data_IF_718901047615
#
_entry.id   IF_718901047615
#
_cell.length_a   1.000
_cell.length_b   1.000
_cell.length_c   1.000
_cell.angle_alpha   90.00
_cell.angle_beta   90.00
_cell.angle_gamma   90.00
#
_symmetry.space_group_name_H-M   'P 1'
#
loop_
_entity.id
_entity.type
_entity.pdbx_description
1 polymer ?
2 non-polymer ?
3 water ?
#
# COMPACT_ATOMS: atom_id res chain seq x y z
N UNK A 19 -8.07 -17.08 22.83
CA UNK A 19 -8.81 -17.11 21.58
C UNK A 19 -8.30 -15.94 20.73
N UNK A 20 -8.03 -16.20 19.44
CA UNK A 20 -7.40 -15.17 18.61
C UNK A 20 -8.22 -13.90 18.46
N UNK A 21 -9.53 -13.93 18.66
CA UNK A 21 -10.29 -12.68 18.54
C UNK A 21 -10.33 -11.88 19.85
N UNK A 22 -9.55 -12.29 20.85
CA UNK A 22 -9.36 -11.50 22.06
C UNK A 22 -7.91 -11.06 22.27
N UNK A 23 -7.03 -11.28 21.30
CA UNK A 23 -5.61 -10.95 21.51
C UNK A 23 -5.39 -9.45 21.61
N UNK A 24 -4.65 -8.95 22.62
CA UNK A 24 -4.30 -7.53 22.64
C UNK A 24 -3.57 -7.15 21.36
N UNK A 25 -4.06 -6.11 20.72
CA UNK A 25 -3.62 -5.75 19.38
C UNK A 25 -3.16 -4.31 19.37
N UNK A 26 -1.95 -4.09 18.85
CA UNK A 26 -1.37 -2.75 18.73
C UNK A 26 -1.35 -2.39 17.24
N UNK A 27 -2.10 -1.35 16.88
CA UNK A 27 -2.15 -0.86 15.50
C UNK A 27 -1.10 0.24 15.33
N UNK A 28 -0.13 0.01 14.43
CA UNK A 28 0.94 0.99 14.20
C UNK A 28 0.57 1.86 13.00
N UNK A 29 0.22 3.10 13.28
CA UNK A 29 -0.19 4.03 12.26
C UNK A 29 -1.66 4.28 12.44
N UNK A 30 -2.05 5.55 12.48
CA UNK A 30 -3.42 5.96 12.76
C UNK A 30 -3.97 6.84 11.65
N UNK A 31 -3.81 6.40 10.39
CA UNK A 31 -4.58 6.95 9.30
C UNK A 31 -6.03 6.51 9.37
N UNK A 32 -6.86 7.01 8.45
CA UNK A 32 -8.30 6.70 8.54
C UNK A 32 -8.59 5.21 8.47
N UNK A 33 -7.81 4.44 7.72
CA UNK A 33 -8.00 3.00 7.70
C UNK A 33 -7.92 2.38 9.09
N UNK A 34 -7.06 2.92 9.96
CA UNK A 34 -6.92 2.33 11.28
C UNK A 34 -8.20 2.47 12.08
N UNK A 35 -8.98 3.53 11.83
CA UNK A 35 -10.26 3.66 12.51
C UNK A 35 -11.20 2.55 12.05
N UNK A 36 -11.31 2.35 10.73
CA UNK A 36 -12.14 1.25 10.24
C UNK A 36 -11.68 -0.07 10.82
N UNK A 37 -10.36 -0.32 10.76
CA UNK A 37 -9.79 -1.54 11.27
C UNK A 37 -10.11 -1.72 12.75
N UNK A 38 -9.92 -0.66 13.55
CA UNK A 38 -10.16 -0.79 14.98
C UNK A 38 -11.60 -1.17 15.27
N UNK A 39 -12.55 -0.57 14.54
CA UNK A 39 -13.97 -0.92 14.72
C UNK A 39 -14.17 -2.38 14.35
N UNK A 40 -13.58 -2.82 13.24
CA UNK A 40 -13.75 -4.20 12.78
C UNK A 40 -13.20 -5.20 13.80
N UNK A 41 -12.08 -4.88 14.46
CA UNK A 41 -11.54 -5.78 15.47
C UNK A 41 -12.45 -5.82 16.69
N UNK A 42 -12.86 -4.65 17.17
CA UNK A 42 -13.73 -4.55 18.33
C UNK A 42 -15.09 -5.20 18.07
N UNK A 43 -15.55 -5.20 16.82
CA UNK A 43 -16.83 -5.82 16.51
C UNK A 43 -16.72 -7.33 16.45
N UNK A 44 -15.50 -7.86 16.30
CA UNK A 44 -15.27 -9.28 16.11
C UNK A 44 -14.89 -10.00 17.41
N UNK A 45 -14.57 -9.24 18.46
CA UNK A 45 -14.14 -9.83 19.73
C UNK A 45 -13.81 -8.72 20.71
N UNK A 46 -13.57 -9.13 21.95
CA UNK A 46 -13.28 -8.21 23.04
C UNK A 46 -11.76 -8.23 23.24
N UNK A 47 -11.08 -7.30 22.61
CA UNK A 47 -9.62 -7.27 22.62
C UNK A 47 -9.13 -5.91 23.07
N UNK A 48 -8.06 -5.89 23.85
CA UNK A 48 -7.43 -4.62 24.18
C UNK A 48 -6.81 -4.04 22.92
N UNK A 49 -7.00 -2.75 22.71
CA UNK A 49 -6.56 -2.10 21.48
C UNK A 49 -5.57 -0.99 21.78
N UNK A 50 -4.39 -1.08 21.18
CA UNK A 50 -3.42 0.00 21.21
C UNK A 50 -3.29 0.68 19.86
N UNK A 51 -2.79 1.92 19.86
CA UNK A 51 -2.70 2.72 18.65
C UNK A 51 -1.42 3.53 18.72
N UNK A 52 -0.66 3.56 17.62
CA UNK A 52 0.53 4.38 17.48
C UNK A 52 0.34 5.36 16.34
N UNK A 53 0.81 6.59 16.53
CA UNK A 53 0.99 7.53 15.43
C UNK A 53 2.18 8.41 15.72
N UNK A 54 2.99 8.65 14.71
CA UNK A 54 4.14 9.53 14.84
C UNK A 54 3.68 10.91 15.29
N UNK A 55 4.57 11.68 15.95
CA UNK A 55 4.22 13.02 16.46
C UNK A 55 4.18 14.11 15.39
N UNK A 56 3.50 13.84 14.28
CA UNK A 56 3.14 14.92 13.37
C UNK A 56 2.18 15.87 14.07
N UNK A 57 1.83 16.96 13.39
CA UNK A 57 0.82 17.87 13.91
C UNK A 57 -0.51 17.14 14.09
N UNK A 58 -0.88 16.31 13.11
CA UNK A 58 -2.10 15.50 13.23
C UNK A 58 -2.02 14.51 14.37
N UNK A 59 -0.87 13.81 14.49
CA UNK A 59 -0.69 12.88 15.58
C UNK A 59 -0.81 13.55 16.93
N UNK A 60 -0.19 14.72 17.09
CA UNK A 60 -0.29 15.45 18.35
C UNK A 60 -1.73 15.80 18.68
N UNK A 61 -2.50 16.24 17.69
CA UNK A 61 -3.89 16.61 17.97
C UNK A 61 -4.71 15.39 18.37
N UNK A 62 -4.44 14.25 17.75
CA UNK A 62 -5.12 13.00 18.11
C UNK A 62 -4.64 12.51 19.47
N UNK A 63 -3.35 12.67 19.75
CA UNK A 63 -2.84 12.34 21.07
C UNK A 63 -3.56 13.14 22.15
N UNK A 64 -3.70 14.44 21.93
CA UNK A 64 -4.41 15.28 22.89
C UNK A 64 -5.87 14.86 23.00
N UNK A 65 -6.54 14.71 21.86
CA UNK A 65 -7.95 14.33 21.91
C UNK A 65 -8.16 13.04 22.70
N UNK A 66 -7.33 12.02 22.45
CA UNK A 66 -7.59 10.72 23.06
C UNK A 66 -7.33 10.73 24.55
N UNK A 67 -6.36 11.52 25.00
CA UNK A 67 -6.11 11.63 26.43
C UNK A 67 -7.32 12.15 27.17
N UNK A 68 -8.26 12.78 26.46
CA UNK A 68 -9.50 13.27 27.03
C UNK A 68 -10.64 12.30 26.83
N UNK A 69 -10.77 11.75 25.63
CA UNK A 69 -11.87 10.85 25.28
C UNK A 69 -11.30 9.80 24.34
N UNK A 70 -10.89 8.62 24.84
CA UNK A 70 -10.20 7.64 24.00
C UNK A 70 -11.16 6.86 23.09
N UNK A 71 -11.86 7.57 22.21
CA UNK A 71 -12.87 6.98 21.36
C UNK A 71 -12.72 7.47 19.93
N UNK A 72 -12.71 6.52 18.99
CA UNK A 72 -12.73 6.81 17.57
C UNK A 72 -14.14 6.58 17.03
N UNK A 73 -14.45 7.29 15.95
CA UNK A 73 -15.79 7.29 15.36
C UNK A 73 -15.70 6.97 13.87
N UNK A 74 -16.67 6.18 13.39
CA UNK A 74 -16.70 5.72 12.01
C UNK A 74 -18.14 5.76 11.50
N UNK A 75 -18.28 6.11 10.22
CA UNK A 75 -19.58 6.07 9.55
C UNK A 75 -19.45 5.34 8.22
N UNK A 76 -20.45 4.53 7.92
CA UNK A 76 -20.57 3.93 6.61
C UNK A 76 -21.38 4.82 5.69
N UNK A 77 -21.08 4.72 4.40
CA UNK A 77 -21.51 5.70 3.43
C UNK A 77 -21.71 5.01 2.09
N UNK A 78 -22.66 5.51 1.30
CA UNK A 78 -23.00 4.86 0.04
C UNK A 78 -23.23 3.38 0.23
N UNK A 79 -22.56 2.56 -0.58
CA UNK A 79 -22.78 1.12 -0.49
C UNK A 79 -22.23 0.54 0.81
N UNK A 80 -21.12 1.08 1.33
CA UNK A 80 -20.57 0.55 2.58
C UNK A 80 -21.59 0.59 3.72
N UNK A 81 -22.63 1.43 3.60
CA UNK A 81 -23.64 1.54 4.65
C UNK A 81 -24.41 0.24 4.84
N UNK A 82 -24.32 -0.68 3.86
CA UNK A 82 -25.00 -1.96 4.01
C UNK A 82 -24.44 -2.76 5.19
N UNK A 83 -23.12 -2.70 5.41
CA UNK A 83 -22.48 -3.47 6.48
C UNK A 83 -21.68 -2.61 7.46
N UNK A 84 -21.79 -1.27 7.37
CA UNK A 84 -21.08 -0.36 8.28
C UNK A 84 -22.00 0.82 8.59
N UNK A 85 -22.44 0.92 9.84
CA UNK A 85 -23.25 2.02 10.32
C UNK A 85 -22.40 2.86 11.28
N UNK A 86 -23.05 3.80 11.96
CA UNK A 86 -22.34 4.63 12.92
C UNK A 86 -21.81 3.78 14.06
N UNK A 87 -20.50 3.84 14.26
CA UNK A 87 -19.83 3.02 15.26
C UNK A 87 -18.80 3.86 15.99
N UNK A 88 -18.46 3.38 17.19
CA UNK A 88 -17.44 3.97 18.02
C UNK A 88 -16.61 2.85 18.61
N UNK A 89 -15.33 3.12 18.86
CA UNK A 89 -14.43 2.10 19.40
C UNK A 89 -13.45 2.76 20.37
N UNK A 90 -13.21 2.09 21.48
CA UNK A 90 -12.37 2.62 22.52
C UNK A 90 -10.92 2.22 22.29
N UNK A 91 -10.00 3.14 22.54
CA UNK A 91 -8.56 2.88 22.44
C UNK A 91 -8.04 2.80 23.88
N UNK A 92 -7.39 1.69 24.22
CA UNK A 92 -6.93 1.46 25.57
C UNK A 92 -5.54 1.99 25.81
N UNK A 93 -4.76 2.17 24.75
CA UNK A 93 -3.41 2.66 24.90
C UNK A 93 -3.04 3.40 23.62
N UNK A 94 -2.51 4.62 23.76
CA UNK A 94 -2.04 5.39 22.62
C UNK A 94 -0.61 5.83 22.90
N UNK A 95 0.26 5.65 21.92
CA UNK A 95 1.66 6.04 22.01
C UNK A 95 2.04 6.79 20.74
N UNK A 96 3.10 7.59 20.86
CA UNK A 96 3.67 8.30 19.73
C UNK A 96 5.17 8.09 19.63
N UNK A 97 5.70 7.11 20.33
CA UNK A 97 7.10 6.72 20.21
C UNK A 97 7.13 5.20 20.14
N UNK A 98 7.76 4.67 19.11
CA UNK A 98 7.79 3.23 18.92
C UNK A 98 8.61 2.54 19.99
N UNK A 99 9.56 3.25 20.60
CA UNK A 99 10.21 2.68 21.77
C UNK A 99 9.24 2.38 22.89
N UNK A 100 8.04 2.95 22.86
CA UNK A 100 7.00 2.59 23.82
C UNK A 100 6.12 1.42 23.34
N UNK A 101 6.43 0.79 22.20
CA UNK A 101 5.66 -0.35 21.69
C UNK A 101 6.14 -1.60 22.42
N UNK A 102 5.66 -1.77 23.66
CA UNK A 102 6.15 -2.79 24.58
C UNK A 102 5.00 -3.35 25.39
N UNK A 103 5.23 -4.52 25.97
CA UNK A 103 4.25 -5.12 26.85
C UNK A 103 3.66 -6.40 26.31
N UNK A 104 2.39 -6.67 26.63
CA UNK A 104 1.83 -7.99 26.36
C UNK A 104 1.13 -8.07 25.00
N UNK A 105 1.28 -7.05 24.15
CA UNK A 105 0.68 -7.11 22.82
C UNK A 105 1.06 -8.42 22.12
N UNK A 106 0.04 -9.09 21.56
CA UNK A 106 0.28 -10.32 20.82
C UNK A 106 0.13 -10.17 19.32
N UNK A 107 -0.42 -9.06 18.84
CA UNK A 107 -0.59 -8.83 17.41
C UNK A 107 -0.22 -7.37 17.16
N UNK A 108 0.69 -7.17 16.21
CA UNK A 108 0.96 -5.87 15.64
C UNK A 108 0.39 -5.82 14.23
N UNK A 109 -0.30 -4.72 13.92
CA UNK A 109 -0.80 -4.50 12.56
C UNK A 109 -0.11 -3.24 12.03
N UNK A 110 0.62 -3.38 10.91
CA UNK A 110 1.29 -2.24 10.29
C UNK A 110 0.29 -1.59 9.36
N UNK A 111 -0.24 -0.45 9.81
CA UNK A 111 -1.13 0.39 9.04
C UNK A 111 -0.45 1.65 8.54
N UNK A 112 0.88 1.68 8.53
CA UNK A 112 1.63 2.74 7.86
C UNK A 112 1.83 2.29 6.41
N UNK A 113 2.24 3.14 5.48
CA UNK A 113 2.44 2.67 4.11
C UNK A 113 3.61 1.70 4.03
N UNK A 114 3.56 0.81 3.05
CA UNK A 114 4.55 -0.25 3.00
C UNK A 114 5.98 0.27 2.88
N UNK A 115 6.18 1.45 2.26
CA UNK A 115 7.57 1.89 2.13
C UNK A 115 8.15 2.40 3.45
N UNK A 116 7.37 2.33 4.53
CA UNK A 116 7.79 2.72 5.87
C UNK A 116 7.78 1.55 6.85
N UNK A 117 7.53 0.33 6.37
CA UNK A 117 7.62 -0.85 7.26
C UNK A 117 9.02 -0.95 7.85
N UNK A 118 10.05 -0.79 7.02
CA UNK A 118 11.41 -1.00 7.50
C UNK A 118 11.74 -0.03 8.61
N UNK A 119 11.47 1.27 8.37
CA UNK A 119 11.82 2.31 9.33
C UNK A 119 11.07 2.07 10.63
N UNK A 120 9.83 1.59 10.55
CA UNK A 120 9.03 1.30 11.74
C UNK A 120 9.57 0.08 12.46
N UNK A 121 9.73 -1.03 11.75
CA UNK A 121 10.12 -2.27 12.40
C UNK A 121 11.49 -2.15 13.09
N UNK A 122 12.40 -1.34 12.53
CA UNK A 122 13.72 -1.15 13.15
C UNK A 122 13.65 -0.42 14.48
N UNK A 123 12.58 0.31 14.73
CA UNK A 123 12.42 1.03 15.98
C UNK A 123 11.66 0.24 17.05
N UNK A 124 11.16 -0.96 16.75
CA UNK A 124 10.36 -1.69 17.72
C UNK A 124 11.29 -2.50 18.64
N UNK A 125 11.14 -2.37 19.94
CA UNK A 125 11.97 -3.14 20.89
C UNK A 125 11.38 -4.53 21.10
N UNK A 126 11.76 -5.41 20.16
CA UNK A 126 11.16 -6.73 20.08
C UNK A 126 11.31 -7.49 21.38
N UNK A 127 12.44 -7.29 22.08
CA UNK A 127 12.67 -8.01 23.33
C UNK A 127 11.60 -7.70 24.35
N UNK A 128 10.98 -6.53 24.25
CA UNK A 128 9.97 -6.11 25.19
C UNK A 128 8.56 -6.51 24.79
N UNK A 129 8.43 -7.41 23.80
CA UNK A 129 7.15 -7.96 23.36
C UNK A 129 7.26 -9.47 23.50
N UNK A 130 7.21 -10.00 24.73
CA UNK A 130 7.46 -11.44 24.94
C UNK A 130 6.36 -12.33 24.42
N UNK A 131 5.15 -11.82 24.24
CA UNK A 131 4.02 -12.63 23.83
C UNK A 131 3.59 -12.35 22.41
N UNK A 132 4.42 -11.69 21.63
CA UNK A 132 4.09 -11.37 20.25
C UNK A 132 3.87 -12.66 19.46
N UNK A 133 2.70 -12.76 18.81
CA UNK A 133 2.37 -13.91 17.97
C UNK A 133 2.23 -13.61 16.47
N UNK A 134 1.86 -12.39 16.09
CA UNK A 134 1.61 -12.13 14.68
C UNK A 134 1.90 -10.68 14.32
N UNK A 135 2.35 -10.50 13.08
CA UNK A 135 2.55 -9.20 12.49
C UNK A 135 1.81 -9.18 11.16
N UNK A 136 0.85 -8.28 11.03
CA UNK A 136 0.00 -8.20 9.84
C UNK A 136 0.36 -6.96 9.06
N UNK A 137 0.53 -7.12 7.74
CA UNK A 137 0.88 -6.04 6.81
C UNK A 137 -0.43 -5.63 6.11
N UNK A 138 -1.01 -4.51 6.58
CA UNK A 138 -2.37 -4.16 6.20
C UNK A 138 -2.49 -3.90 4.71
N UNK A 139 -1.49 -3.23 4.10
CA UNK A 139 -1.49 -2.94 2.67
C UNK A 139 -0.08 -3.13 2.14
N UNK A 140 0.25 -4.36 1.80
CA UNK A 140 1.62 -4.77 1.55
C UNK A 140 2.10 -4.30 0.17
N UNK A 141 3.40 -4.48 -0.05
CA UNK A 141 4.00 -4.38 -1.38
C UNK A 141 4.72 -5.71 -1.64
N UNK A 142 5.10 -5.92 -2.90
CA UNK A 142 5.90 -7.09 -3.23
C UNK A 142 7.25 -7.01 -2.51
N UNK A 143 7.58 -8.08 -1.77
CA UNK A 143 8.80 -8.16 -1.01
C UNK A 143 8.64 -7.78 0.45
N UNK A 144 7.51 -7.15 0.79
CA UNK A 144 7.32 -6.71 2.17
C UNK A 144 7.46 -7.87 3.14
N UNK A 145 6.84 -9.01 2.83
CA UNK A 145 6.81 -10.10 3.77
C UNK A 145 8.18 -10.72 3.97
N UNK A 146 8.92 -10.94 2.89
CA UNK A 146 10.28 -11.43 3.01
C UNK A 146 11.12 -10.50 3.87
N UNK A 147 10.97 -9.18 3.67
CA UNK A 147 11.73 -8.21 4.44
C UNK A 147 11.40 -8.31 5.92
N UNK A 148 10.11 -8.31 6.24
CA UNK A 148 9.69 -8.41 7.63
C UNK A 148 10.15 -9.73 8.25
N UNK A 149 10.07 -10.85 7.51
CA UNK A 149 10.56 -12.11 8.04
C UNK A 149 12.01 -11.97 8.48
N UNK A 150 12.81 -11.38 7.60
CA UNK A 150 14.24 -11.27 7.85
C UNK A 150 14.51 -10.52 9.14
N UNK A 151 13.84 -9.37 9.32
CA UNK A 151 14.04 -8.59 10.54
C UNK A 151 13.61 -9.37 11.78
N UNK A 152 12.45 -10.00 11.71
CA UNK A 152 11.98 -10.76 12.87
C UNK A 152 12.93 -11.89 13.19
N UNK A 153 13.40 -12.60 12.17
CA UNK A 153 14.33 -13.70 12.41
C UNK A 153 15.58 -13.21 13.11
N UNK A 154 16.07 -12.01 12.75
CA UNK A 154 17.22 -11.45 13.43
C UNK A 154 16.93 -11.12 14.89
N UNK A 155 15.69 -10.76 15.23
CA UNK A 155 15.35 -10.46 16.60
C UNK A 155 14.92 -11.70 17.41
N UNK A 156 15.14 -12.90 16.88
CA UNK A 156 14.70 -14.10 17.60
C UNK A 156 13.21 -14.32 17.58
N UNK A 157 12.51 -13.76 16.57
CA UNK A 157 11.06 -13.88 16.48
C UNK A 157 10.64 -14.70 15.28
N UNK A 158 11.42 -15.72 14.94
CA UNK A 158 11.05 -16.56 13.83
C UNK A 158 9.70 -17.25 14.05
N UNK A 159 9.24 -17.40 15.32
CA UNK A 159 7.93 -18.02 15.57
C UNK A 159 6.76 -17.16 15.10
N UNK A 160 6.95 -15.84 15.03
CA UNK A 160 5.83 -14.93 14.78
C UNK A 160 5.29 -15.10 13.37
N UNK A 161 3.96 -15.13 13.26
CA UNK A 161 3.30 -15.30 11.98
C UNK A 161 3.25 -13.96 11.23
N UNK A 162 3.74 -13.95 10.00
CA UNK A 162 3.77 -12.75 9.15
C UNK A 162 2.70 -12.90 8.09
N UNK A 163 1.76 -11.97 8.05
CA UNK A 163 0.66 -12.00 7.10
C UNK A 163 0.67 -10.73 6.27
N UNK A 164 0.80 -10.90 4.96
CA UNK A 164 0.62 -9.83 3.97
C UNK A 164 -0.80 -9.86 3.38
N UNK A 165 -1.49 -8.72 3.46
CA UNK A 165 -2.71 -8.48 2.72
C UNK A 165 -2.38 -7.71 1.46
N UNK A 166 -3.02 -8.11 0.34
CA UNK A 166 -2.72 -7.51 -0.96
C UNK A 166 -3.01 -6.02 -0.99
N UNK A 167 -4.02 -5.57 -0.25
CA UNK A 167 -4.29 -4.15 -0.15
C UNK A 167 -5.18 -3.91 1.05
N UNK A 168 -5.29 -2.65 1.44
CA UNK A 168 -6.31 -2.29 2.42
C UNK A 168 -7.67 -2.64 1.85
N UNK A 169 -8.59 -3.05 2.71
CA UNK A 169 -9.81 -3.71 2.27
C UNK A 169 -10.99 -2.76 2.08
N UNK A 170 -10.75 -1.45 2.09
CA UNK A 170 -11.83 -0.49 1.97
C UNK A 170 -11.33 0.82 1.39
N UNK A 171 -12.24 1.78 1.37
CA UNK A 171 -12.00 3.17 1.00
C UNK A 171 -12.47 4.02 2.19
N UNK A 172 -11.53 4.59 2.93
CA UNK A 172 -11.84 5.25 4.19
C UNK A 172 -11.09 6.56 4.27
N UNK A 173 -11.77 7.60 4.77
CA UNK A 173 -11.27 8.96 4.75
C UNK A 173 -11.71 9.72 6.00
N UNK A 174 -10.98 10.78 6.30
CA UNK A 174 -11.29 11.61 7.45
C UNK A 174 -12.59 12.40 7.27
N UNK A 199 -10.16 18.18 8.79
CA UNK A 199 -9.78 16.88 9.34
C UNK A 199 -10.01 16.75 10.86
N UNK A 200 -10.98 15.94 11.27
CA UNK A 200 -11.09 15.54 12.67
C UNK A 200 -10.43 14.18 12.80
N UNK A 201 -9.25 14.05 13.41
CA UNK A 201 -8.44 12.85 13.17
C UNK A 201 -8.98 11.61 13.85
N UNK A 202 -10.01 11.75 14.68
CA UNK A 202 -10.66 10.64 15.37
C UNK A 202 -12.01 10.27 14.73
N UNK A 203 -12.30 10.79 13.55
CA UNK A 203 -13.55 10.52 12.82
C UNK A 203 -13.21 10.13 11.39
N UNK A 204 -13.78 9.03 10.92
CA UNK A 204 -13.55 8.59 9.55
C UNK A 204 -14.87 8.13 8.96
N UNK A 205 -14.85 7.92 7.65
CA UNK A 205 -16.02 7.38 6.99
C UNK A 205 -15.56 6.48 5.86
N UNK A 206 -16.27 5.38 5.69
CA UNK A 206 -15.92 4.39 4.69
C UNK A 206 -17.02 4.39 3.64
N UNK A 207 -16.61 4.62 2.40
CA UNK A 207 -17.49 4.74 1.24
C UNK A 207 -17.75 3.40 0.55
N UNK A 208 -16.84 2.44 0.71
CA UNK A 208 -16.93 1.21 -0.06
C UNK A 208 -15.99 0.17 0.54
N UNK A 209 -16.34 -1.10 0.36
CA UNK A 209 -15.47 -2.22 0.70
C UNK A 209 -15.03 -2.93 -0.56
N UNK A 210 -13.81 -3.48 -0.54
CA UNK A 210 -13.32 -4.26 -1.66
C UNK A 210 -14.08 -5.58 -1.75
N UNK A 211 -14.06 -6.20 -2.94
CA UNK A 211 -14.74 -7.49 -3.10
C UNK A 211 -13.87 -8.67 -2.66
N UNK A 212 -12.56 -8.60 -2.88
CA UNK A 212 -11.70 -9.64 -2.34
C UNK A 212 -10.31 -9.07 -2.01
N UNK A 213 -9.65 -9.78 -1.09
CA UNK A 213 -8.29 -9.51 -0.66
C UNK A 213 -7.55 -10.82 -0.76
N UNK A 214 -6.31 -10.76 -1.22
CA UNK A 214 -5.42 -11.91 -1.26
C UNK A 214 -4.52 -11.84 -0.04
N UNK A 215 -4.33 -12.96 0.65
CA UNK A 215 -3.38 -12.92 1.76
C UNK A 215 -2.64 -14.24 1.86
N UNK A 216 -1.59 -14.22 2.70
CA UNK A 216 -0.76 -15.39 2.96
C UNK A 216 0.10 -15.10 4.18
N UNK A 217 0.55 -16.17 4.84
CA UNK A 217 1.64 -16.09 5.80
C UNK A 217 2.86 -16.77 5.19
N UNK A 218 3.98 -16.68 5.89
CA UNK A 218 5.21 -17.16 5.30
C UNK A 218 5.19 -18.65 5.04
N UNK A 219 4.32 -19.40 5.71
CA UNK A 219 4.28 -20.85 5.52
C UNK A 219 3.29 -21.28 4.44
N UNK A 220 2.50 -20.36 3.88
CA UNK A 220 1.42 -20.76 3.00
C UNK A 220 0.34 -21.56 3.70
N UNK A 221 0.26 -21.47 5.03
CA UNK A 221 -0.67 -22.26 5.82
C UNK A 221 -2.01 -21.54 5.86
N UNK A 222 -2.94 -21.96 4.98
CA UNK A 222 -4.27 -21.32 4.91
C UNK A 222 -5.11 -21.51 6.16
N UNK A 223 -4.86 -22.54 6.96
CA UNK A 223 -5.78 -22.82 8.05
C UNK A 223 -5.39 -22.26 9.39
N UNK A 224 -4.48 -21.27 9.45
CA UNK A 224 -4.04 -20.79 10.74
C UNK A 224 -5.18 -20.03 11.43
N UNK A 225 -5.17 -20.09 12.78
CA UNK A 225 -6.09 -19.29 13.57
C UNK A 225 -6.08 -17.80 13.18
N UNK A 226 -4.89 -17.22 12.90
CA UNK A 226 -4.86 -15.81 12.53
C UNK A 226 -5.56 -15.58 11.19
N UNK A 227 -5.26 -16.42 10.21
CA UNK A 227 -5.96 -16.36 8.93
C UNK A 227 -7.46 -16.48 9.10
N UNK A 228 -7.90 -17.40 9.96
CA UNK A 228 -9.33 -17.57 10.21
C UNK A 228 -9.89 -16.31 10.85
N UNK A 229 -9.11 -15.73 11.76
CA UNK A 229 -9.57 -14.52 12.43
C UNK A 229 -9.72 -13.38 11.43
N UNK A 230 -8.70 -13.17 10.59
CA UNK A 230 -8.77 -12.14 9.55
C UNK A 230 -9.98 -12.37 8.65
N UNK A 231 -10.18 -13.61 8.20
CA UNK A 231 -11.34 -13.91 7.37
C UNK A 231 -12.61 -13.50 8.09
N UNK A 232 -12.78 -13.92 9.35
CA UNK A 232 -13.97 -13.52 10.09
C UNK A 232 -14.10 -12.01 10.13
N UNK A 233 -13.00 -11.30 10.36
CA UNK A 233 -13.04 -9.83 10.42
C UNK A 233 -13.53 -9.25 9.09
N UNK A 234 -12.99 -9.74 7.98
CA UNK A 234 -13.36 -9.18 6.69
C UNK A 234 -14.73 -9.67 6.21
N UNK A 235 -15.15 -10.87 6.63
CA UNK A 235 -16.44 -11.42 6.21
C UNK A 235 -17.63 -10.59 6.69
N UNK A 236 -17.46 -9.81 7.75
CA UNK A 236 -18.53 -8.93 8.21
C UNK A 236 -18.92 -7.88 7.16
N UNK A 237 -18.04 -7.61 6.19
CA UNK A 237 -18.32 -6.69 5.10
C UNK A 237 -18.40 -7.41 3.76
N UNK A 238 -18.54 -8.73 3.79
CA UNK A 238 -18.73 -9.54 2.59
C UNK A 238 -17.50 -9.52 1.72
N UNK A 239 -16.35 -9.28 2.32
CA UNK A 239 -15.08 -9.29 1.62
C UNK A 239 -14.59 -10.73 1.57
N UNK A 240 -14.33 -11.22 0.37
CA UNK A 240 -13.74 -12.56 0.26
C UNK A 240 -12.26 -12.50 0.54
N UNK A 241 -11.76 -13.56 1.15
CA UNK A 241 -10.34 -13.72 1.42
C UNK A 241 -9.83 -14.93 0.66
N UNK A 242 -8.75 -14.73 -0.07
CA UNK A 242 -8.20 -15.76 -0.94
C UNK A 242 -6.76 -16.07 -0.52
N UNK A 243 -6.50 -17.25 0.00
CA UNK A 243 -5.16 -17.57 0.52
C UNK A 243 -4.20 -17.94 -0.59
N UNK A 244 -2.93 -17.59 -0.40
CA UNK A 244 -1.92 -17.78 -1.44
C UNK A 244 -0.81 -18.67 -0.91
N UNK A 245 0.08 -19.12 -1.82
CA UNK A 245 1.08 -20.12 -1.46
C UNK A 245 2.18 -19.53 -0.60
N UNK A 246 2.42 -18.22 -0.72
CA UNK A 246 3.46 -17.56 0.02
C UNK A 246 3.16 -16.07 0.03
N UNK A 247 4.00 -15.31 0.71
CA UNK A 247 3.77 -13.88 0.90
C UNK A 247 3.77 -13.15 -0.44
N UNK A 248 4.77 -13.43 -1.28
CA UNK A 248 4.85 -12.76 -2.58
C UNK A 248 3.65 -13.11 -3.46
N UNK A 249 3.14 -14.34 -3.34
CA UNK A 249 2.01 -14.76 -4.15
C UNK A 249 0.72 -14.06 -3.77
N UNK A 250 0.68 -13.41 -2.61
CA UNK A 250 -0.41 -12.49 -2.30
C UNK A 250 -0.07 -11.05 -2.69
N UNK A 251 1.20 -10.65 -2.47
CA UNK A 251 1.60 -9.26 -2.65
C UNK A 251 1.55 -8.86 -4.13
N UNK A 252 1.72 -9.85 -5.01
CA UNK A 252 1.64 -9.62 -6.43
C UNK A 252 0.30 -9.02 -6.83
N UNK A 253 -0.73 -9.11 -5.98
CA UNK A 253 -2.03 -8.48 -6.22
C UNK A 253 -2.15 -7.09 -5.61
N UNK A 254 -1.06 -6.31 -5.53
CA UNK A 254 -1.12 -4.90 -5.10
C UNK A 254 -1.33 -4.01 -6.33
N UNK A 255 -2.55 -3.51 -6.53
CA UNK A 255 -2.87 -2.77 -7.74
C UNK A 255 -1.94 -1.57 -7.94
N UNK A 256 -1.61 -0.83 -6.85
CA UNK A 256 -0.91 0.44 -7.02
C UNK A 256 0.50 0.24 -7.55
N UNK A 257 1.11 -0.92 -7.32
CA UNK A 257 2.43 -1.14 -7.91
C UNK A 257 2.38 -1.17 -9.42
N UNK A 258 1.25 -1.61 -10.00
CA UNK A 258 1.09 -1.70 -11.45
C UNK A 258 0.64 -0.37 -12.06
N UNK A 259 -0.26 0.34 -11.40
CA UNK A 259 -1.00 1.44 -12.02
C UNK A 259 -0.37 2.79 -11.73
N UNK A 260 0.06 3.03 -10.50
CA UNK A 260 0.57 4.34 -10.14
C UNK A 260 1.81 4.76 -10.91
N UNK A 261 2.85 3.94 -11.06
CA UNK A 261 4.09 4.50 -11.64
C UNK A 261 3.88 4.98 -13.06
N UNK A 262 3.15 4.27 -13.91
CA UNK A 262 2.97 4.77 -15.29
C UNK A 262 2.19 6.08 -15.36
N UNK A 263 1.17 6.21 -14.53
CA UNK A 263 0.35 7.43 -14.50
C UNK A 263 1.07 8.56 -13.77
N UNK A 264 1.61 8.28 -12.60
CA UNK A 264 2.14 9.33 -11.75
C UNK A 264 3.50 9.82 -12.23
N UNK A 265 4.24 8.98 -12.95
CA UNK A 265 5.58 9.29 -13.40
C UNK A 265 5.63 9.61 -14.89
N UNK A 266 4.48 9.74 -15.53
CA UNK A 266 4.45 10.28 -16.89
C UNK A 266 5.03 11.70 -16.93
N UNK A 267 5.69 12.03 -18.04
CA UNK A 267 6.26 13.36 -18.18
C UNK A 267 5.27 14.45 -17.76
N UNK A 268 4.03 14.39 -18.27
CA UNK A 268 3.11 15.49 -17.99
C UNK A 268 2.69 15.49 -16.54
N UNK A 269 2.72 14.33 -15.88
CA UNK A 269 2.32 14.30 -14.49
C UNK A 269 3.45 14.80 -13.61
N UNK A 270 4.68 14.40 -13.92
CA UNK A 270 5.84 14.94 -13.21
C UNK A 270 5.92 16.46 -13.35
N UNK A 271 5.57 17.00 -14.52
CA UNK A 271 5.58 18.45 -14.69
C UNK A 271 4.57 19.13 -13.79
N UNK A 272 3.35 18.57 -13.70
CA UNK A 272 2.35 19.12 -12.78
C UNK A 272 2.81 19.02 -11.33
N UNK A 273 3.49 17.94 -11.03
CA UNK A 273 3.94 17.70 -9.66
C UNK A 273 4.98 18.72 -9.25
N UNK A 274 5.94 18.99 -10.13
CA UNK A 274 7.10 19.80 -9.78
C UNK A 274 6.98 21.27 -10.14
N UNK A 275 5.93 21.67 -10.88
CA UNK A 275 5.62 23.07 -11.20
C UNK A 275 4.26 23.38 -10.59
N UNK A 276 4.21 23.61 -9.28
CA UNK A 276 2.91 23.64 -8.59
C UNK A 276 1.97 24.70 -9.06
N UNK A 277 2.43 25.64 -9.89
CA UNK A 277 1.59 26.73 -10.31
C UNK A 277 0.78 26.42 -11.56
N UNK A 278 1.07 25.34 -12.26
CA UNK A 278 0.26 24.94 -13.40
C UNK A 278 -1.18 24.64 -12.98
N UNK A 279 -2.07 24.75 -13.94
CA UNK A 279 -3.43 24.26 -13.73
C UNK A 279 -3.38 22.77 -13.44
N UNK A 280 -4.23 22.35 -12.51
CA UNK A 280 -4.16 20.99 -12.00
C UNK A 280 -4.36 19.95 -13.10
N UNK A 281 -3.61 18.86 -13.00
CA UNK A 281 -3.81 17.62 -13.76
C UNK A 281 -4.62 16.62 -12.93
N UNK A 282 -5.23 15.66 -13.63
CA UNK A 282 -6.01 14.58 -13.02
C UNK A 282 -5.41 13.24 -13.39
N UNK A 283 -5.20 12.39 -12.37
CA UNK A 283 -4.34 11.23 -12.54
C UNK A 283 -4.87 10.24 -13.58
N UNK A 284 -6.18 10.12 -13.74
CA UNK A 284 -6.76 9.09 -14.59
C UNK A 284 -7.33 9.64 -15.89
N UNK A 285 -7.26 10.94 -16.13
CA UNK A 285 -7.83 11.52 -17.35
C UNK A 285 -6.85 11.42 -18.51
N UNK A 286 -7.40 11.49 -19.74
CA UNK A 286 -6.60 11.48 -20.96
C UNK A 286 -5.97 12.85 -21.22
N UNK A 287 -4.91 12.84 -22.01
CA UNK A 287 -4.23 14.07 -22.37
C UNK A 287 -5.22 15.03 -23.03
N UNK A 288 -5.12 16.34 -22.75
CA UNK A 288 -4.10 17.03 -21.96
C UNK A 288 -4.52 17.31 -20.51
N UNK A 289 -5.62 16.71 -20.05
CA UNK A 289 -6.08 16.94 -18.69
C UNK A 289 -5.44 15.98 -17.70
N UNK A 290 -4.86 14.90 -18.19
CA UNK A 290 -4.18 13.92 -17.36
C UNK A 290 -3.28 13.12 -18.27
N UNK A 291 -2.66 12.09 -17.71
CA UNK A 291 -1.55 11.40 -18.40
C UNK A 291 -1.96 10.36 -19.40
N UNK A 292 -3.20 9.86 -19.37
CA UNK A 292 -3.53 8.69 -20.17
C UNK A 292 -3.40 8.98 -21.65
N UNK A 293 -2.62 8.15 -22.32
CA UNK A 293 -2.33 8.29 -23.72
C UNK A 293 -1.59 7.02 -24.12
N UNK A 294 -1.39 6.75 -25.40
CA UNK A 294 -0.72 5.50 -25.78
C UNK A 294 0.65 5.28 -25.14
N UNK A 295 1.53 6.29 -25.02
CA UNK A 295 2.85 6.01 -24.46
C UNK A 295 2.76 5.61 -23.00
N UNK A 296 1.87 6.26 -22.25
CA UNK A 296 1.67 5.95 -20.86
C UNK A 296 1.10 4.54 -20.70
N UNK A 297 0.14 4.17 -21.56
CA UNK A 297 -0.40 2.80 -21.53
C UNK A 297 0.68 1.79 -21.89
N UNK A 298 1.56 2.15 -22.83
CA UNK A 298 2.69 1.28 -23.16
C UNK A 298 3.58 1.08 -21.94
N UNK A 299 3.73 2.11 -21.09
CA UNK A 299 4.51 1.91 -19.86
C UNK A 299 3.77 1.00 -18.87
N UNK A 300 2.43 1.10 -18.81
CA UNK A 300 1.67 0.24 -17.93
C UNK A 300 1.85 -1.22 -18.33
N UNK A 301 1.72 -1.50 -19.61
CA UNK A 301 1.91 -2.87 -20.09
C UNK A 301 3.35 -3.32 -19.90
N UNK A 302 4.32 -2.47 -20.21
CA UNK A 302 5.72 -2.85 -20.08
C UNK A 302 6.14 -3.10 -18.64
N UNK A 303 5.65 -2.30 -17.70
CA UNK A 303 5.97 -2.53 -16.29
C UNK A 303 5.38 -3.86 -15.79
N UNK A 304 4.16 -4.19 -16.21
CA UNK A 304 3.62 -5.52 -15.92
C UNK A 304 4.52 -6.62 -16.46
N UNK A 305 5.01 -6.46 -17.70
CA UNK A 305 5.99 -7.41 -18.23
C UNK A 305 7.21 -7.52 -17.31
N UNK A 306 7.68 -6.38 -16.78
CA UNK A 306 8.86 -6.38 -15.93
C UNK A 306 8.60 -7.16 -14.63
N UNK A 307 7.45 -6.92 -14.00
CA UNK A 307 7.13 -7.61 -12.76
C UNK A 307 6.99 -9.10 -13.00
N UNK A 308 6.46 -9.51 -14.15
CA UNK A 308 6.43 -10.93 -14.47
C UNK A 308 7.83 -11.51 -14.50
N UNK A 309 8.78 -10.79 -15.11
CA UNK A 309 10.17 -11.24 -15.12
C UNK A 309 10.71 -11.39 -13.71
N UNK A 310 10.46 -10.40 -12.85
CA UNK A 310 11.00 -10.42 -11.50
C UNK A 310 10.34 -11.51 -10.66
N UNK A 311 9.01 -11.54 -10.67
CA UNK A 311 8.28 -12.57 -9.94
C UNK A 311 8.71 -13.97 -10.38
N UNK A 312 8.71 -14.21 -11.69
CA UNK A 312 9.13 -15.52 -12.19
C UNK A 312 10.51 -15.90 -11.67
N UNK A 313 11.44 -14.94 -11.65
CA UNK A 313 12.76 -15.19 -11.09
C UNK A 313 12.67 -15.57 -9.63
N UNK A 314 11.76 -14.94 -8.91
CA UNK A 314 11.55 -15.25 -7.50
C UNK A 314 10.74 -16.51 -7.28
N UNK A 315 10.32 -17.20 -8.35
CA UNK A 315 9.55 -18.43 -8.24
C UNK A 315 8.07 -18.26 -8.11
N UNK A 316 7.54 -17.13 -8.58
CA UNK A 316 6.15 -16.79 -8.39
C UNK A 316 5.54 -16.49 -9.76
N UNK A 317 4.34 -17.01 -9.97
CA UNK A 317 3.63 -16.80 -11.21
C UNK A 317 3.14 -15.36 -11.29
N UNK A 318 3.19 -14.79 -12.50
CA UNK A 318 2.65 -13.46 -12.72
C UNK A 318 1.13 -13.50 -12.68
N UNK A 319 0.53 -12.35 -12.38
CA UNK A 319 -0.93 -12.21 -12.45
C UNK A 319 -1.36 -11.95 -13.90
N UNK A 320 -2.66 -12.07 -14.16
CA UNK A 320 -3.34 -11.51 -15.34
C UNK A 320 -3.77 -10.10 -14.99
N UNK A 321 -3.02 -9.11 -15.46
CA UNK A 321 -3.27 -7.73 -15.05
C UNK A 321 -4.68 -7.29 -15.39
N UNK A 322 -5.13 -7.54 -16.61
CA UNK A 322 -6.43 -7.01 -17.01
C UNK A 322 -7.58 -7.71 -16.27
N UNK A 323 -7.49 -9.05 -16.09
CA UNK A 323 -8.47 -9.75 -15.27
C UNK A 323 -8.48 -9.21 -13.85
N UNK A 324 -7.31 -8.98 -13.26
CA UNK A 324 -7.22 -8.43 -11.91
C UNK A 324 -7.88 -7.07 -11.84
N UNK A 325 -7.52 -6.16 -12.75
CA UNK A 325 -8.12 -4.82 -12.75
C UNK A 325 -9.64 -4.89 -12.88
N UNK A 326 -10.12 -5.68 -13.84
CA UNK A 326 -11.55 -5.68 -14.10
C UNK A 326 -12.29 -6.48 -13.04
N UNK A 327 -11.85 -7.72 -12.81
CA UNK A 327 -12.67 -8.67 -12.04
C UNK A 327 -12.41 -8.58 -10.54
N UNK A 328 -11.24 -8.12 -10.11
CA UNK A 328 -10.98 -7.95 -8.67
C UNK A 328 -11.08 -6.51 -8.18
N UNK A 329 -11.09 -5.50 -9.07
CA UNK A 329 -11.12 -4.11 -8.60
C UNK A 329 -12.34 -3.36 -9.14
N UNK A 330 -12.32 -2.86 -10.39
CA UNK A 330 -13.42 -2.05 -10.90
C UNK A 330 -13.76 -2.49 -12.32
N UNK A 331 -14.96 -3.01 -12.58
CA UNK A 331 -15.26 -3.54 -13.90
C UNK A 331 -15.75 -2.49 -14.87
N UNK A 332 -15.61 -2.80 -16.15
CA UNK A 332 -16.15 -1.97 -17.22
C UNK A 332 -17.00 -2.85 -18.12
N UNK A 333 -17.93 -2.24 -18.86
CA UNK A 333 -18.84 -3.02 -19.71
C UNK A 333 -18.09 -3.92 -20.68
N UNK A 334 -18.70 -5.06 -21.01
CA UNK A 334 -18.05 -5.99 -21.93
C UNK A 334 -18.04 -5.45 -23.35
N UNK A 335 -18.89 -4.47 -23.64
CA UNK A 335 -18.90 -3.78 -24.93
C UNK A 335 -17.65 -2.93 -25.14
N UNK A 336 -17.00 -2.51 -24.05
CA UNK A 336 -15.70 -1.83 -24.10
C UNK A 336 -14.57 -2.85 -24.02
N UNK A 337 -14.49 -3.61 -22.92
CA UNK A 337 -13.43 -4.60 -22.76
C UNK A 337 -14.06 -5.99 -22.78
N UNK A 338 -13.77 -6.76 -23.83
CA UNK A 338 -14.43 -8.04 -24.00
C UNK A 338 -13.94 -9.04 -22.96
N UNK A 339 -14.75 -10.09 -22.73
CA UNK A 339 -14.27 -11.18 -21.89
C UNK A 339 -13.10 -11.87 -22.54
N UNK A 340 -13.09 -11.94 -23.87
CA UNK A 340 -11.92 -12.49 -24.55
C UNK A 340 -10.66 -11.69 -24.18
N UNK A 341 -10.75 -10.35 -24.17
CA UNK A 341 -9.56 -9.56 -23.86
C UNK A 341 -9.07 -9.84 -22.44
N UNK A 342 -10.01 -10.01 -21.51
CA UNK A 342 -9.68 -10.27 -20.12
C UNK A 342 -9.02 -11.63 -19.96
N UNK A 343 -9.66 -12.67 -20.50
CA UNK A 343 -9.20 -14.04 -20.26
C UNK A 343 -7.89 -14.31 -20.97
N UNK A 344 -7.68 -13.71 -22.13
CA UNK A 344 -6.52 -14.03 -22.93
C UNK A 344 -5.43 -12.98 -22.82
N UNK A 345 -5.64 -11.94 -22.01
CA UNK A 345 -4.71 -10.80 -21.93
C UNK A 345 -3.24 -11.23 -21.93
N UNK A 346 -2.81 -12.19 -21.12
CA UNK A 346 -1.36 -12.49 -21.08
C UNK A 346 -0.84 -13.06 -22.36
N UNK A 347 -1.69 -13.65 -23.20
CA UNK A 347 -1.24 -14.13 -24.51
C UNK A 347 -1.44 -13.13 -25.64
N UNK A 348 -2.04 -11.97 -25.38
CA UNK A 348 -2.29 -11.03 -26.45
C UNK A 348 -0.95 -10.40 -26.82
N UNK A 349 -0.77 -10.00 -28.08
CA UNK A 349 0.43 -9.25 -28.43
C UNK A 349 0.45 -7.94 -27.70
N UNK A 350 1.65 -7.38 -27.47
CA UNK A 350 1.77 -6.09 -26.78
C UNK A 350 0.82 -5.02 -27.26
N UNK A 351 0.71 -4.86 -28.57
CA UNK A 351 -0.11 -3.76 -29.08
C UNK A 351 -1.57 -3.99 -28.71
N UNK A 352 -2.00 -5.24 -28.72
CA UNK A 352 -3.39 -5.53 -28.36
C UNK A 352 -3.61 -5.41 -26.86
N UNK A 353 -2.63 -5.85 -26.06
CA UNK A 353 -2.65 -5.56 -24.64
C UNK A 353 -2.83 -4.08 -24.39
N UNK A 354 -2.08 -3.25 -25.12
CA UNK A 354 -2.15 -1.83 -24.90
C UNK A 354 -3.51 -1.28 -25.28
N UNK A 355 -3.99 -1.64 -26.47
CA UNK A 355 -5.33 -1.20 -26.89
C UNK A 355 -6.34 -1.54 -25.82
N UNK A 356 -6.30 -2.78 -25.31
CA UNK A 356 -7.26 -3.21 -24.29
C UNK A 356 -7.15 -2.33 -23.05
N UNK A 357 -5.92 -2.00 -22.61
CA UNK A 357 -5.75 -1.18 -21.43
C UNK A 357 -6.20 0.25 -21.66
N UNK A 358 -5.91 0.82 -22.85
CA UNK A 358 -6.40 2.17 -23.16
C UNK A 358 -7.91 2.18 -23.14
N UNK A 359 -8.54 1.14 -23.69
CA UNK A 359 -10.00 1.10 -23.69
C UNK A 359 -10.49 1.01 -22.24
N UNK A 360 -9.86 0.15 -21.45
CA UNK A 360 -10.25 0.04 -20.05
C UNK A 360 -10.22 1.39 -19.34
N UNK A 361 -9.11 2.14 -19.42
CA UNK A 361 -9.04 3.42 -18.71
C UNK A 361 -9.97 4.46 -19.29
N UNK A 362 -10.22 4.44 -20.60
CA UNK A 362 -11.25 5.32 -21.15
C UNK A 362 -12.61 4.99 -20.55
N UNK A 363 -12.96 3.69 -20.52
CA UNK A 363 -14.27 3.29 -20.01
C UNK A 363 -14.44 3.66 -18.54
N UNK A 364 -13.35 3.58 -17.77
CA UNK A 364 -13.36 3.89 -16.34
C UNK A 364 -13.85 5.31 -16.05
N UNK A 365 -13.55 6.25 -16.94
CA UNK A 365 -13.88 7.65 -16.71
C UNK A 365 -15.35 7.98 -16.95
N UNK A 366 -16.09 7.09 -17.58
CA UNK A 366 -17.53 7.27 -17.75
C UNK A 366 -18.23 6.68 -16.53
N UNK A 380 -14.79 7.21 -8.21
CA UNK A 380 -14.84 8.38 -9.08
C UNK A 380 -13.42 8.73 -9.54
N UNK A 381 -12.91 7.95 -10.49
CA UNK A 381 -11.55 8.15 -10.97
C UNK A 381 -11.35 9.56 -11.52
N UNK A 382 -12.36 10.14 -12.14
CA UNK A 382 -12.18 11.44 -12.78
C UNK A 382 -11.95 12.56 -11.78
N UNK A 383 -12.15 12.30 -10.51
CA UNK A 383 -11.99 13.31 -9.48
C UNK A 383 -10.61 13.30 -8.83
N UNK A 384 -9.80 12.28 -9.08
CA UNK A 384 -8.46 12.15 -8.47
C UNK A 384 -7.53 13.17 -9.13
N UNK A 385 -7.16 14.20 -8.37
CA UNK A 385 -6.19 15.21 -8.76
C UNK A 385 -4.75 14.73 -8.60
N UNK A 386 -3.88 15.26 -9.44
CA UNK A 386 -2.45 15.08 -9.24
C UNK A 386 -1.98 16.07 -8.18
N UNK A 387 -1.49 15.56 -7.05
CA UNK A 387 -0.97 16.41 -5.99
C UNK A 387 0.41 16.94 -6.40
N UNK A 388 0.74 18.12 -5.90
CA UNK A 388 2.00 18.79 -6.22
C UNK A 388 2.95 18.77 -5.02
N UNK A 389 4.22 19.09 -5.31
CA UNK A 389 5.16 19.38 -4.23
C UNK A 389 4.58 20.47 -3.36
N UNK A 390 5.00 20.50 -2.10
CA UNK A 390 4.45 21.43 -1.12
C UNK A 390 5.51 21.67 -0.05
N UNK A 391 5.35 22.78 0.66
CA UNK A 391 6.23 23.12 1.77
C UNK A 391 5.60 22.76 3.12
N UNK A 392 6.43 22.33 4.07
CA UNK A 392 5.92 22.02 5.40
C UNK A 392 6.05 23.26 6.30
N UNK A 393 5.78 23.09 7.60
CA UNK A 393 5.77 24.24 8.51
C UNK A 393 7.13 24.92 8.61
N UNK A 394 8.21 24.16 8.40
CA UNK A 394 9.55 24.74 8.36
C UNK A 394 9.96 25.19 6.97
N UNK A 395 9.00 25.32 6.03
CA UNK A 395 9.27 25.81 4.69
C UNK A 395 10.10 24.85 3.84
N UNK A 396 10.16 23.58 4.24
CA UNK A 396 10.90 22.58 3.49
C UNK A 396 9.97 21.91 2.49
N UNK A 397 10.49 21.66 1.30
CA UNK A 397 9.69 21.07 0.23
C UNK A 397 9.57 19.57 0.38
N UNK A 398 8.36 19.06 0.15
CA UNK A 398 8.03 17.64 0.17
C UNK A 398 7.42 17.20 -1.16
N UNK A 399 7.54 15.91 -1.43
CA UNK A 399 6.70 15.22 -2.40
C UNK A 399 5.43 14.71 -1.74
N UNK A 400 4.29 14.74 -2.42
CA UNK A 400 3.09 14.08 -1.89
C UNK A 400 3.23 12.57 -1.94
N UNK A 401 2.33 11.88 -1.24
CA UNK A 401 2.49 10.44 -1.08
C UNK A 401 2.41 9.73 -2.42
N UNK A 402 1.63 10.26 -3.36
CA UNK A 402 1.76 9.91 -4.76
C UNK A 402 2.62 10.98 -5.43
N UNK A 403 3.82 10.66 -5.93
CA UNK A 403 4.49 9.37 -6.18
C UNK A 403 5.55 8.90 -5.17
N UNK A 404 5.71 9.61 -4.06
CA UNK A 404 6.83 9.31 -3.15
C UNK A 404 6.81 7.83 -2.73
N UNK A 405 5.65 7.33 -2.30
CA UNK A 405 5.53 5.93 -1.88
C UNK A 405 5.82 4.98 -3.06
N UNK A 406 5.34 5.36 -4.26
CA UNK A 406 5.46 4.51 -5.44
C UNK A 406 6.89 4.45 -5.92
N UNK A 407 7.60 5.57 -5.84
CA UNK A 407 9.00 5.57 -6.20
C UNK A 407 9.79 4.66 -5.27
N UNK A 408 9.56 4.78 -3.95
CA UNK A 408 10.25 3.91 -3.01
C UNK A 408 9.95 2.44 -3.30
N UNK A 409 8.68 2.09 -3.49
CA UNK A 409 8.34 0.69 -3.68
C UNK A 409 8.98 0.13 -4.94
N UNK A 410 8.99 0.93 -6.02
CA UNK A 410 9.52 0.44 -7.27
C UNK A 410 11.04 0.44 -7.26
N UNK A 411 11.67 1.45 -6.64
CA UNK A 411 13.13 1.43 -6.55
C UNK A 411 13.62 0.21 -5.79
N UNK A 412 12.98 -0.12 -4.67
CA UNK A 412 13.40 -1.32 -3.93
C UNK A 412 13.38 -2.53 -4.85
N UNK A 413 12.29 -2.71 -5.62
CA UNK A 413 12.19 -3.86 -6.51
C UNK A 413 13.19 -3.80 -7.67
N UNK A 414 13.45 -2.61 -8.20
CA UNK A 414 14.45 -2.48 -9.25
C UNK A 414 15.82 -2.85 -8.75
N UNK A 415 16.17 -2.44 -7.53
CA UNK A 415 17.45 -2.83 -6.96
C UNK A 415 17.52 -4.33 -6.73
N UNK A 416 16.41 -4.92 -6.27
CA UNK A 416 16.36 -6.37 -6.11
C UNK A 416 16.56 -7.07 -7.44
N UNK A 417 15.89 -6.58 -8.49
CA UNK A 417 16.00 -7.23 -9.79
C UNK A 417 17.44 -7.20 -10.28
N UNK A 418 18.11 -6.05 -10.15
CA UNK A 418 19.49 -5.97 -10.55
C UNK A 418 20.37 -6.96 -9.80
N UNK A 419 20.12 -7.14 -8.49
CA UNK A 419 20.88 -8.12 -7.74
C UNK A 419 20.65 -9.52 -8.26
N UNK A 420 19.47 -9.80 -8.81
CA UNK A 420 19.13 -11.12 -9.32
C UNK A 420 19.38 -11.27 -10.82
N UNK A 421 19.96 -10.26 -11.47
CA UNK A 421 20.27 -10.32 -12.89
C UNK A 421 19.00 -10.29 -13.74
N UNK A 422 18.02 -9.52 -13.30
CA UNK A 422 16.74 -9.36 -14.00
C UNK A 422 16.67 -7.92 -14.48
N UNK A 423 16.38 -7.72 -15.76
CA UNK A 423 16.26 -6.38 -16.33
C UNK A 423 14.79 -5.99 -16.35
N UNK A 424 14.50 -4.77 -15.91
CA UNK A 424 13.15 -4.19 -15.93
C UNK A 424 13.20 -2.85 -16.66
N UNK A 425 13.24 -2.86 -18.00
CA UNK A 425 13.48 -1.61 -18.74
C UNK A 425 12.40 -0.57 -18.53
N UNK A 426 11.14 -0.95 -18.37
CA UNK A 426 10.13 0.07 -18.16
C UNK A 426 10.28 0.68 -16.78
N UNK A 427 10.47 -0.15 -15.74
CA UNK A 427 10.76 0.36 -14.41
C UNK A 427 11.98 1.28 -14.42
N UNK A 428 13.02 0.91 -15.15
CA UNK A 428 14.22 1.73 -15.18
C UNK A 428 13.96 3.08 -15.87
N UNK A 429 13.20 3.05 -16.98
CA UNK A 429 12.88 4.29 -17.68
C UNK A 429 12.05 5.20 -16.80
N UNK A 430 11.07 4.62 -16.10
CA UNK A 430 10.20 5.40 -15.22
C UNK A 430 10.98 6.05 -14.08
N UNK A 431 11.90 5.31 -13.47
CA UNK A 431 12.64 5.91 -12.36
C UNK A 431 13.71 6.89 -12.84
N UNK A 432 14.33 6.64 -13.99
CA UNK A 432 15.24 7.60 -14.58
C UNK A 432 14.53 8.92 -14.82
N UNK A 433 13.31 8.86 -15.35
CA UNK A 433 12.57 10.06 -15.67
C UNK A 433 12.23 10.82 -14.39
N UNK A 434 11.73 10.11 -13.37
CA UNK A 434 11.45 10.72 -12.08
C UNK A 434 12.70 11.37 -11.49
N UNK A 435 13.80 10.62 -11.42
CA UNK A 435 15.01 11.12 -10.77
C UNK A 435 15.53 12.39 -11.45
N UNK A 436 15.49 12.44 -12.78
CA UNK A 436 15.94 13.64 -13.48
C UNK A 436 15.05 14.85 -13.17
N UNK A 437 13.73 14.64 -13.15
CA UNK A 437 12.81 15.72 -12.79
C UNK A 437 12.99 16.16 -11.34
N UNK A 438 13.20 15.20 -10.43
CA UNK A 438 13.45 15.54 -9.04
C UNK A 438 14.74 16.34 -8.91
N UNK A 439 15.80 15.92 -9.60
CA UNK A 439 17.05 16.66 -9.53
C UNK A 439 16.86 18.09 -10.03
N UNK A 440 16.08 18.26 -11.10
CA UNK A 440 15.86 19.59 -11.64
C UNK A 440 15.08 20.44 -10.67
N UNK A 441 14.10 19.84 -9.97
CA UNK A 441 13.35 20.58 -8.96
C UNK A 441 14.25 21.00 -7.80
N UNK A 442 15.08 20.10 -7.28
CA UNK A 442 15.94 20.43 -6.15
C UNK A 442 16.84 21.60 -6.51
N UNK A 443 17.29 21.67 -7.77
CA UNK A 443 18.15 22.77 -8.18
C UNK A 443 17.39 24.09 -8.23
N UNK A 444 16.12 24.06 -8.66
CA UNK A 444 15.33 25.28 -8.69
C UNK A 444 15.13 25.85 -7.29
N UNK A 445 14.81 24.98 -6.33
CA UNK A 445 14.46 25.45 -5.00
C UNK A 445 15.66 25.50 -4.06
N UNK A 446 16.74 24.81 -4.38
CA UNK A 446 17.81 24.64 -3.40
C UNK A 446 17.69 23.43 -2.47
N UNK A 447 18.75 22.62 -2.47
CA UNK A 447 18.85 21.43 -1.61
C UNK A 447 18.63 21.78 -0.13
N UNK A 448 19.11 22.94 0.31
CA UNK A 448 18.92 23.33 1.71
C UNK A 448 17.48 23.58 2.05
N UNK A 449 16.62 23.74 1.05
CA UNK A 449 15.20 23.98 1.24
C UNK A 449 14.35 22.75 0.98
N UNK A 450 14.98 21.59 0.85
CA UNK A 450 14.28 20.32 0.63
C UNK A 450 14.28 19.47 1.89
N UNK A 451 13.11 18.88 2.17
CA UNK A 451 13.03 17.88 3.21
C UNK A 451 13.96 16.71 2.89
N UNK A 452 14.59 16.10 3.90
CA UNK A 452 15.53 14.99 3.61
C UNK A 452 14.93 13.84 2.84
N UNK A 453 13.62 13.63 2.92
CA UNK A 453 12.99 12.57 2.11
C UNK A 453 13.21 12.79 0.63
N UNK A 454 13.39 14.05 0.19
CA UNK A 454 13.72 14.30 -1.21
C UNK A 454 15.14 13.91 -1.58
N UNK A 455 16.01 13.63 -0.60
CA UNK A 455 17.44 13.55 -0.84
C UNK A 455 18.02 12.17 -0.63
N UNK A 456 17.22 11.20 -0.20
CA UNK A 456 17.74 9.87 0.03
C UNK A 456 16.60 8.99 0.50
N UNK A 457 16.91 7.70 0.60
CA UNK A 457 15.96 6.69 1.04
C UNK A 457 16.76 5.48 1.48
N UNK A 458 16.07 4.51 2.06
CA UNK A 458 16.71 3.25 2.46
C UNK A 458 16.19 2.08 1.64
N UNK A 459 15.97 2.32 0.33
CA UNK A 459 15.58 1.24 -0.57
C UNK A 459 16.72 0.26 -0.78
N UNK A 460 17.97 0.73 -0.76
CA UNK A 460 19.10 -0.17 -0.95
C UNK A 460 19.16 -1.23 0.16
N UNK A 461 19.04 -0.81 1.41
CA UNK A 461 19.12 -1.78 2.49
C UNK A 461 17.96 -2.77 2.40
N UNK A 462 16.78 -2.28 2.02
CA UNK A 462 15.62 -3.16 1.94
C UNK A 462 15.80 -4.23 0.87
N UNK A 463 16.24 -3.82 -0.33
CA UNK A 463 16.46 -4.78 -1.41
C UNK A 463 17.45 -5.84 -0.97
N UNK A 464 18.49 -5.43 -0.25
CA UNK A 464 19.47 -6.39 0.26
C UNK A 464 18.83 -7.35 1.26
N UNK A 465 18.01 -6.82 2.16
CA UNK A 465 17.38 -7.70 3.15
C UNK A 465 16.45 -8.69 2.45
N UNK A 466 15.63 -8.20 1.54
CA UNK A 466 14.70 -9.08 0.82
C UNK A 466 15.49 -10.16 0.08
N UNK A 467 16.57 -9.77 -0.61
CA UNK A 467 17.37 -10.75 -1.35
C UNK A 467 17.93 -11.81 -0.40
N UNK A 468 18.45 -11.38 0.76
CA UNK A 468 19.02 -12.30 1.74
C UNK A 468 17.97 -13.29 2.20
N UNK A 469 16.78 -12.80 2.54
CA UNK A 469 15.74 -13.70 3.03
C UNK A 469 15.34 -14.70 1.96
N UNK A 470 15.14 -14.23 0.72
CA UNK A 470 14.69 -15.11 -0.37
C UNK A 470 15.72 -16.19 -0.68
N UNK A 471 17.00 -15.82 -0.74
CA UNK A 471 18.05 -16.81 -1.02
C UNK A 471 18.16 -17.87 0.07
N UNK A 472 17.78 -17.52 1.29
CA UNK A 472 17.87 -18.45 2.41
C UNK A 472 16.82 -19.55 2.36
N UNK A 473 15.96 -19.57 1.34
CA UNK A 473 14.83 -20.50 1.29
C UNK A 473 15.02 -21.54 0.19
#
# INVERSE_FOLDING_TARGET
>A
HHHHHHSSGRENLYFQGHMHNTLPTLILGAGPAAIQLAVDISATGDARLGLYNRPSTKGERLKQYLALTPTLYLQGTGKAQATQKESSVTIDCYIDQLAQAVGDWQRLILAVPADHYYAVLQQIPWAALPQLKSVILLSSSMGSGLMVQNLLNAAGKRDVEVISLSSYYADTKYIRAETQDISANTQDINAGTQDIGAIQPYRAYTKAFKQRIYLANQWGNAGSAEMSWLTAVLARHHIDTLPCSNLLAAERFSITNYVHPPLALADTTLQALFYPEQRSQYLYKTQPEGPVCPAVIADLAGLADDYKRLLNRLGVEEINLLRFLNDDNYPVPASMVSRRWIDEFPQLPPLEQQYALFVRYTALLVDPYSTPDEQGRFYDFSAVKVATVYQDANALWHLPRVPLEDVHKLRTLLLLAGALDVVMPTAQRLLQRFQQALKAFIDRVGEEHCHPSLLGDDCDRQAAIIEQQWRSQT
#
